data_IF_741808181423
#
_entry.id   IF_741808181423
#
_cell.length_a   1.000
_cell.length_b   1.000
_cell.length_c   1.000
_cell.angle_alpha   90.00
_cell.angle_beta   90.00
_cell.angle_gamma   90.00
#
_symmetry.space_group_name_H-M   'P 1'
#
loop_
_entity.id
_entity.type
_entity.pdbx_description
1 polymer ?
#
# COMPACT_ATOMS: atom_id res chain seq x y z
N UNK A 1 -14.34 17.38 0.08
CA UNK A 1 -14.29 15.97 -0.59
C UNK A 1 -13.87 15.02 -0.11
N UNK A 2 -14.34 13.58 0.05
CA UNK A 2 -13.54 12.88 0.78
C UNK A 2 -12.46 12.42 0.05
N UNK A 3 -11.23 11.87 0.87
CA UNK A 3 -10.46 11.18 0.19
C UNK A 3 -10.13 9.50 0.01
N UNK A 4 -9.35 9.14 -0.96
CA UNK A 4 -9.77 7.71 -1.40
C UNK A 4 -9.86 6.73 0.16
N UNK A 5 -8.71 7.13 1.08
CA UNK A 5 -8.64 6.58 2.13
C UNK A 5 -10.07 7.42 3.12
N UNK A 6 -10.11 7.89 3.11
CA UNK A 6 -12.17 8.07 3.76
C UNK A 6 -12.82 6.89 2.83
N UNK A 7 -12.75 7.03 1.80
CA UNK A 7 -13.88 6.16 0.67
C UNK A 7 -13.29 5.01 1.55
N UNK A 8 -12.09 4.10 1.22
CA UNK A 8 -11.88 3.42 2.01
C UNK A 8 -12.27 2.49 3.59
N UNK A 9 -12.09 3.86 4.70
CA UNK A 9 -12.64 3.57 5.55
C UNK A 9 -14.25 3.35 5.70
N UNK A 10 -14.75 3.94 5.24
CA UNK A 10 -16.43 3.64 4.82
C UNK A 10 -16.87 2.77 3.56
N UNK A 11 -15.93 1.90 3.60
CA UNK A 11 -16.17 0.64 2.37
C UNK A 11 -16.57 0.85 0.99
N UNK A 12 -16.43 2.34 0.86
CA UNK A 12 -17.02 2.51 -0.64
C UNK A 12 -15.58 2.17 -1.54
N UNK A 13 -15.43 1.33 -1.31
CA UNK A 13 -14.41 0.42 -2.55
C UNK A 13 -14.49 0.89 -3.66
N UNK A 14 -15.68 1.27 -4.74
CA UNK A 14 -15.43 1.35 -6.13
C UNK A 14 -15.30 2.68 -6.52
N UNK A 15 -15.84 3.67 -5.20
CA UNK A 15 -14.86 5.04 -5.48
C UNK A 15 -13.87 5.35 -5.41
N UNK A 16 -13.49 4.71 -3.98
CA UNK A 16 -12.31 4.34 -3.82
C UNK A 16 -11.01 4.31 -4.47
N UNK A 17 -11.03 3.20 -5.62
CA UNK A 17 -10.88 2.60 -6.46
C UNK A 17 -10.58 3.63 -7.99
N UNK A 18 -11.62 4.59 -8.57
CA UNK A 18 -11.99 5.35 -9.42
C UNK A 18 -11.31 6.71 -9.21
N UNK A 19 -10.95 6.99 -7.82
CA UNK A 19 -10.62 7.88 -7.43
C UNK A 19 -8.91 8.01 -7.08
N UNK A 20 -8.20 6.83 -7.05
CA UNK A 20 -6.76 6.30 -6.86
C UNK A 20 -6.85 6.14 -8.44
N UNK A 21 -7.35 5.91 -9.56
CA UNK A 21 -6.86 5.48 -10.94
C UNK A 21 -6.72 7.27 -11.29
N UNK A 22 -7.87 8.31 -11.01
CA UNK A 22 -7.20 9.69 -11.34
C UNK A 22 -6.21 10.13 -10.93
N UNK A 23 -5.85 9.71 -9.18
CA UNK A 23 -4.67 10.34 -9.11
C UNK A 23 -3.14 9.83 -9.59
N UNK A 24 -3.50 8.61 -10.15
CA UNK A 24 -2.17 7.70 -11.03
C UNK A 24 -2.35 8.19 -12.29
N UNK A 25 -3.35 8.83 -12.53
CA UNK A 25 -3.50 9.76 -14.32
C UNK A 25 -2.93 11.19 -14.01
N UNK A 26 -2.80 11.47 -12.69
CA UNK A 26 -1.96 12.26 -12.30
C UNK A 26 -0.56 12.64 -12.43
N UNK A 27 -0.28 11.44 -11.45
CA UNK A 27 1.17 11.46 -11.13
C UNK A 27 1.59 9.86 -11.15
N UNK A 28 2.18 9.16 -12.45
CA UNK A 28 2.17 7.55 -12.16
C UNK A 28 2.94 7.10 -11.39
N UNK A 29 4.01 8.14 -10.61
CA UNK A 29 5.31 8.23 -9.68
C UNK A 29 4.97 8.23 -8.49
N UNK A 30 3.53 8.80 -7.69
CA UNK A 30 2.77 8.65 -6.80
C UNK A 30 2.43 7.29 -6.20
N UNK A 31 3.12 7.30 -5.39
CA UNK A 31 3.37 5.84 -4.52
C UNK A 31 1.45 5.37 -3.59
N UNK A 32 0.93 6.54 -3.42
CA UNK A 32 0.13 6.57 -2.34
C UNK A 32 -1.41 6.18 -2.92
N UNK A 33 -1.76 6.44 -4.25
CA UNK A 33 -3.09 5.62 -5.06
C UNK A 33 -2.64 3.63 -5.37
N UNK A 34 -1.07 3.68 -5.57
CA UNK A 34 -1.13 2.17 -5.45
C UNK A 34 -0.97 1.39 -4.10
N UNK A 35 -0.69 1.90 -3.46
CA UNK A 35 -0.81 1.80 -2.00
C UNK A 35 -2.28 1.36 -1.45
N UNK A 36 -3.02 2.85 -1.31
CA UNK A 36 -4.49 2.62 -1.08
C UNK A 36 -5.06 1.69 -1.85
N UNK A 37 -5.17 1.42 -3.51
CA UNK A 37 -5.44 -0.09 -4.50
C UNK A 37 -4.94 -1.53 -3.56
N UNK A 38 -3.60 -1.24 -3.23
CA UNK A 38 -3.47 -2.81 -2.30
C UNK A 38 -4.12 -2.63 -1.67
N UNK A 39 -4.28 -1.95 -0.29
CA UNK A 39 -5.63 -1.50 0.70
C UNK A 39 -6.77 -2.36 0.10
N UNK A 40 -7.56 -2.02 -0.85
CA UNK A 40 -8.67 -2.53 -1.02
C UNK A 40 -8.94 -3.75 -1.64
N UNK A 41 -7.48 -4.53 -2.46
CA UNK A 41 -7.29 -5.62 -3.04
C UNK A 41 -7.29 -6.44 -2.11
N UNK A 42 -6.19 -5.97 -0.32
CA UNK A 42 -6.26 -7.04 0.37
C UNK A 42 -7.45 -7.01 1.07
N UNK A 43 -8.24 -5.90 1.62
CA UNK A 43 -9.53 -6.26 2.19
C UNK A 43 -10.41 -7.31 1.07
N UNK A 44 -10.45 -7.40 -0.05
CA UNK A 44 -11.18 -8.24 -0.65
C UNK A 44 -10.25 -9.77 -0.58
N UNK A 45 -9.14 -9.79 -0.14
CA UNK A 45 -8.37 -11.08 -0.31
C UNK A 45 -7.96 -11.52 -1.46
N UNK A 46 -7.56 -10.64 -1.88
CA UNK A 46 -7.09 -10.86 -3.48
C UNK A 46 -5.33 -10.40 -3.08
N UNK A 47 -4.84 -11.70 -2.44
CA UNK A 47 -3.39 -10.99 -1.76
C UNK A 47 -2.44 -10.99 -3.15
N UNK A 48 -2.88 -11.81 -3.91
CA UNK A 48 -1.50 -11.86 -5.10
C UNK A 48 -1.62 -10.36 -6.02
N UNK A 49 -2.61 -9.65 -5.97
CA UNK A 49 -2.92 -8.07 -6.70
C UNK A 49 -2.30 -7.38 -5.73
N UNK A 50 -2.89 -7.49 -4.35
CA UNK A 50 -2.22 -6.70 -3.27
C UNK A 50 -0.91 -6.59 -3.39
N UNK A 51 -0.10 -7.52 -3.83
CA UNK A 51 1.26 -7.94 -3.62
C UNK A 51 1.95 -7.40 -5.16
N UNK A 52 1.18 -6.98 -5.80
CA UNK A 52 2.00 -6.25 -6.78
C UNK A 52 1.85 -5.12 -7.01
N UNK A 53 0.82 -4.30 -6.20
CA UNK A 53 0.35 -2.98 -5.87
C UNK A 53 1.45 -2.15 -4.64
N UNK A 54 1.09 -2.73 -3.67
CA UNK A 54 2.03 -2.72 -2.69
C UNK A 54 4.06 -3.11 -2.73
N UNK A 55 4.13 -4.13 -3.55
CA UNK A 55 5.55 -3.83 -4.56
C UNK A 55 5.56 -2.60 -5.17
N UNK A 56 4.79 -1.77 -6.17
CA UNK A 56 4.80 -0.52 -6.62
C UNK A 56 5.05 0.27 -5.64
N UNK A 57 4.00 0.68 -4.74
CA UNK A 57 4.26 1.49 -3.63
C UNK A 57 5.59 1.14 -3.02
N UNK A 58 6.16 0.21 -2.62
CA UNK A 58 7.53 0.60 -2.38
C UNK A 58 8.65 1.06 -3.42
N UNK A 59 8.50 0.51 -4.77
CA UNK A 59 9.31 0.97 -5.74
C UNK A 59 9.10 2.54 -5.95
N UNK A 60 7.94 3.19 -5.88
CA UNK A 60 7.85 4.40 -5.93
C UNK A 60 7.93 5.92 -4.76
N UNK A 61 7.80 4.80 -3.58
CA UNK A 61 8.31 5.65 -2.23
C UNK A 61 9.09 4.44 -1.43
N UNK A 62 9.94 4.24 -1.92
CA UNK A 62 11.14 3.46 -0.89
C UNK A 62 11.72 4.08 0.41
N UNK A 63 11.18 5.14 0.96
CA UNK A 63 11.44 5.38 2.49
C UNK A 63 10.16 5.00 3.35
N UNK A 64 8.78 5.20 2.76
CA UNK A 64 7.73 5.09 3.58
C UNK A 64 7.76 3.39 4.23
N UNK A 65 7.96 3.42 5.86
CA UNK A 65 7.79 1.84 6.55
C UNK A 65 6.65 1.62 6.37
N UNK A 66 5.43 2.30 6.32
CA UNK A 66 3.78 1.26 5.88
C UNK A 66 3.87 0.59 4.83
N UNK A 67 4.39 1.15 3.58
CA UNK A 67 4.15 0.14 2.90
C UNK A 67 4.90 -1.17 2.72
N UNK A 68 6.04 -1.28 2.98
CA UNK A 68 6.85 -2.50 3.65
C UNK A 68 6.11 -3.11 4.46
N UNK A 69 5.86 -2.32 5.51
CA UNK A 69 4.59 -3.60 6.34
C UNK A 69 3.83 -4.30 5.85
N UNK A 70 2.90 -3.39 5.03
CA UNK A 70 1.99 -3.88 4.03
C UNK A 70 2.48 -5.18 2.69
N UNK A 71 3.16 -5.05 2.46
CA UNK A 71 3.97 -6.12 1.68
C UNK A 71 4.60 -7.21 2.36
N UNK A 72 5.10 -7.28 3.78
CA UNK A 72 5.52 -8.25 4.08
C UNK A 72 4.13 -9.16 5.13
N UNK A 73 3.16 -8.64 5.52
CA UNK A 73 2.05 -9.28 5.28
C UNK A 73 1.43 -10.00 4.60
N UNK A 74 1.61 -9.21 3.57
CA UNK A 74 0.83 -9.63 2.30
C UNK A 74 1.69 -11.23 1.61
N UNK A 75 3.06 -10.87 2.25
CA UNK A 75 3.90 -12.21 1.75
C UNK A 75 3.82 -13.02 2.60
N UNK A 76 3.74 -12.70 4.11
CA UNK A 76 3.41 -13.86 4.89
C UNK A 76 2.19 -14.70 4.61
N UNK A 77 0.69 -14.01 4.43
CA UNK A 77 -0.31 -14.57 4.02
C UNK A 77 -0.21 -15.38 2.88
N UNK A 78 0.45 -15.09 1.87
CA UNK A 78 1.00 -15.80 0.64
C UNK A 78 1.99 -17.53 1.49
N UNK A 79 2.57 -17.43 1.98
CA UNK A 79 3.45 -18.70 2.76
C UNK A 79 4.64 -18.43 2.17
N UNK A 80 4.96 -17.21 1.96
CA UNK A 80 6.14 -16.50 1.66
C UNK A 80 7.36 -16.10 2.53
N UNK A 81 7.28 -16.47 3.19
CA UNK A 81 8.24 -16.43 4.60
C UNK A 81 9.60 -15.74 4.86
N UNK A 82 10.49 -15.98 4.08
CA UNK A 82 11.70 -15.52 3.57
C UNK A 82 11.18 -14.06 3.11
N UNK A 83 10.67 -13.91 2.18
CA UNK A 83 10.19 -12.55 1.45
C UNK A 83 9.73 -11.57 2.44
N UNK A 84 8.62 -11.91 3.48
CA UNK A 84 8.06 -11.32 4.55
C UNK A 84 9.12 -10.87 5.73
N UNK A 85 10.00 -11.75 6.12
CA UNK A 85 10.99 -11.34 6.96
C UNK A 85 11.70 -10.48 6.45
N UNK A 86 12.79 -10.67 5.07
CA UNK A 86 13.33 -9.72 4.29
C UNK A 86 12.53 -8.36 4.61
N UNK A 87 11.85 -8.42 3.71
CA UNK A 87 10.76 -6.65 3.88
C UNK A 87 10.68 -6.38 5.30
N UNK A 88 10.56 -6.97 6.70
CA UNK A 88 10.46 -6.33 7.84
C UNK A 88 11.42 -5.73 7.91
N UNK A 89 12.65 -6.12 7.67
CA UNK A 89 13.94 -6.46 8.35
C UNK A 89 14.20 -4.64 7.61
N UNK A 90 13.72 -4.60 6.27
CA UNK A 90 13.85 -3.42 5.36
C UNK A 90 13.26 -2.07 6.07
N UNK A 91 11.85 -2.08 6.25
CA UNK A 91 10.91 -1.45 7.11
C UNK A 91 11.30 -0.86 8.61
N UNK A 92 12.25 -1.71 8.97
CA UNK A 92 12.84 -1.67 10.78
C UNK A 92 14.04 -0.91 10.13
N UNK A 93 14.48 0.00 9.51
CA UNK A 93 15.54 0.02 9.07
C UNK A 93 15.33 1.31 8.65
N UNK A 94 14.24 1.41 8.15
CA UNK A 94 13.42 3.47 7.55
C UNK A 94 13.10 3.84 8.49
N UNK A 95 13.44 5.20 8.74
CA UNK A 95 12.92 6.09 9.57
C UNK A 95 11.22 5.91 9.66
N UNK A 96 11.38 5.66 11.19
CA UNK A 96 9.41 5.99 11.36
C UNK A 96 8.64 7.20 11.24
N UNK A 97 9.00 7.74 9.56
CA UNK A 97 8.38 8.74 9.48
C UNK A 97 6.65 8.88 9.51
N UNK A 98 6.35 8.35 11.29
CA UNK A 98 4.89 9.19 11.06
C UNK A 98 4.46 10.63 10.39
N UNK A 99 3.37 10.50 9.90
CA UNK A 99 3.19 11.01 8.97
C UNK A 99 1.96 12.91 9.78
N UNK A 100 3.04 12.93 11.30
CA UNK A 100 2.26 13.77 12.40
C UNK A 100 3.18 14.42 12.28
N UNK A 101 4.55 14.80 11.96
CA UNK A 101 5.63 15.56 12.60
C UNK A 101 5.80 16.27 11.29
N UNK A 102 5.20 17.27 11.17
CA UNK A 102 5.42 18.69 10.34
C UNK A 102 4.23 19.41 11.19
#
# INVERSE_FOLDING_TARGET
MLTPLDLIKHKRYEEAHKACLELIRKDVYDAHPYYLLGLIAFEHKNYKKALELFTKATEYDPQQAVHFAHLAQTYSILGRQNEAKSTCDKAAKLPITDAFTA
#
